data_IF_346270435868
#
_entry.id   IF_346270435868
#
_cell.length_a   1.000
_cell.length_b   1.000
_cell.length_c   1.000
_cell.angle_alpha   90.00
_cell.angle_beta   90.00
_cell.angle_gamma   90.00
#
_symmetry.space_group_name_H-M   'P 1'
#
loop_
_entity.id
_entity.type
_entity.pdbx_description
1 polymer ?
#
# COMPACT_ATOMS: atom_id res chain seq x y z
N UNK A 1 12.91 -0.56 0.37
CA UNK A 1 11.75 0.10 0.55
C UNK A 1 11.66 0.63 1.94
N UNK A 2 11.54 -0.23 2.74
CA UNK A 2 11.36 0.02 4.32
C UNK A 2 12.72 0.37 4.69
N UNK A 3 13.62 0.36 4.88
CA UNK A 3 14.92 1.39 5.51
C UNK A 3 14.55 2.90 4.61
N UNK A 4 14.18 3.18 3.43
CA UNK A 4 14.02 4.48 3.12
C UNK A 4 12.75 4.72 3.57
N UNK A 5 11.45 4.12 3.77
CA UNK A 5 10.58 4.75 4.41
C UNK A 5 10.73 5.40 5.86
N UNK A 6 11.62 4.39 6.71
CA UNK A 6 11.88 4.78 7.94
C UNK A 6 12.64 5.67 8.32
N UNK A 7 13.54 6.22 7.28
CA UNK A 7 14.68 7.27 7.03
C UNK A 7 13.87 8.41 6.76
N UNK A 8 13.12 8.52 6.27
CA UNK A 8 12.35 9.91 5.76
C UNK A 8 10.84 9.97 6.60
N UNK A 9 10.53 8.70 7.67
CA UNK A 9 10.31 9.31 8.78
C UNK A 9 10.54 9.93 9.64
N UNK A 10 11.71 9.23 10.00
CA UNK A 10 12.56 10.02 10.82
C UNK A 10 13.17 11.22 10.40
N UNK A 11 13.36 11.81 9.11
CA UNK A 11 13.78 13.20 8.87
C UNK A 11 12.24 14.16 9.26
N UNK A 12 11.40 13.79 8.75
CA UNK A 12 9.87 14.64 9.18
C UNK A 12 9.63 14.62 10.19
N UNK A 13 10.39 14.23 10.92
CA UNK A 13 10.31 14.57 12.64
C UNK A 13 10.95 14.83 13.06
N UNK A 14 12.56 15.49 12.23
CA UNK A 14 13.30 16.26 12.83
C UNK A 14 13.12 17.88 13.32
N UNK A 15 13.19 17.34 15.17
CA UNK A 15 12.62 18.62 15.73
C UNK A 15 11.77 18.45 16.85
N UNK A 16 10.63 17.10 16.49
CA UNK A 16 10.24 16.64 17.64
C UNK A 16 10.95 16.10 19.16
N UNK A 17 10.40 16.20 20.21
CA UNK A 17 11.26 15.81 21.22
C UNK A 17 11.09 14.13 21.62
N UNK A 18 10.38 13.64 20.34
CA UNK A 18 10.35 12.14 20.36
C UNK A 18 11.66 11.11 19.55
N UNK A 19 12.15 10.23 20.85
CA UNK A 19 13.18 9.56 19.90
C UNK A 19 13.00 8.61 19.03
N UNK A 20 13.59 8.68 17.88
CA UNK A 20 13.42 7.89 16.92
C UNK A 20 14.44 6.66 16.68
N UNK A 21 13.60 5.56 16.86
CA UNK A 21 15.28 4.52 16.85
C UNK A 21 14.58 3.83 15.80
N UNK A 22 15.84 3.84 14.66
CA UNK A 22 15.58 2.77 13.50
C UNK A 22 16.40 1.34 13.90
N UNK A 23 15.40 0.34 13.86
CA UNK A 23 15.62 -1.63 14.05
C UNK A 23 15.41 -2.37 12.68
N UNK A 24 16.95 -2.27 12.29
CA UNK A 24 16.91 -2.64 10.79
C UNK A 24 17.07 -4.70 11.10
N UNK A 25 16.15 -4.85 10.82
CA UNK A 25 16.29 -6.60 10.56
C UNK A 25 17.01 -7.07 9.17
N UNK A 26 18.03 -7.92 9.18
CA UNK A 26 18.55 -8.62 8.36
C UNK A 26 17.73 -9.39 7.71
N UNK A 27 18.23 -9.95 6.04
CA UNK A 27 17.09 -10.57 5.22
C UNK A 27 16.57 -12.15 5.89
N UNK A 28 15.78 -12.49 5.77
CA UNK A 28 15.22 -13.51 6.22
C UNK A 28 15.08 -14.06 7.72
N UNK A 29 15.26 -12.50 8.79
CA UNK A 29 15.19 -12.76 10.13
C UNK A 29 14.52 -13.37 10.65
N UNK A 30 14.88 -14.21 11.80
CA UNK A 30 14.46 -15.23 12.52
C UNK A 30 13.18 -14.50 13.52
N UNK A 31 12.48 -15.31 14.44
CA UNK A 31 11.66 -15.07 15.13
C UNK A 31 12.72 -14.44 16.66
N UNK A 32 14.06 -14.74 16.73
CA UNK A 32 14.82 -14.38 17.71
C UNK A 32 15.31 -12.79 17.32
N UNK A 33 15.45 -12.66 16.51
CA UNK A 33 15.90 -11.30 16.20
C UNK A 33 14.77 -10.34 16.03
N UNK A 34 13.64 -10.47 15.49
CA UNK A 34 13.01 -9.58 15.49
C UNK A 34 12.03 -9.61 17.52
N UNK A 35 12.13 -10.81 17.79
CA UNK A 35 11.95 -10.80 19.58
C UNK A 35 13.15 -9.66 20.05
N UNK A 36 14.38 -9.92 19.76
CA UNK A 36 15.20 -9.14 20.09
C UNK A 36 15.10 -7.62 19.30
N UNK A 37 14.80 -7.43 18.66
CA UNK A 37 14.75 -5.81 17.94
C UNK A 37 13.14 -5.26 18.98
N UNK A 38 12.58 -5.82 19.15
CA UNK A 38 11.37 -5.42 19.77
C UNK A 38 11.35 -5.52 21.64
N UNK A 39 12.84 -5.90 22.26
CA UNK A 39 13.28 -5.97 23.61
C UNK A 39 13.04 -4.95 24.45
N UNK A 40 13.21 -3.49 23.83
CA UNK A 40 13.51 -2.21 24.11
C UNK A 40 12.18 -1.64 24.34
N UNK A 41 11.11 -2.14 23.39
CA UNK A 41 9.92 -1.33 23.04
C UNK A 41 8.75 -1.63 24.50
N UNK A 42 7.86 -0.78 24.84
CA UNK A 42 6.92 -0.49 26.04
C UNK A 42 5.73 0.04 25.31
N UNK A 43 5.17 0.01 26.59
CA UNK A 43 3.42 0.58 26.49
C UNK A 43 3.27 1.79 26.13
N UNK A 44 3.90 2.76 26.71
CA UNK A 44 4.21 3.97 26.34
C UNK A 44 4.79 4.26 24.86
N UNK A 45 5.30 3.76 23.95
CA UNK A 45 6.48 3.64 22.94
C UNK A 45 5.40 3.69 21.72
N UNK A 46 5.65 3.85 20.66
CA UNK A 46 5.08 4.33 19.28
C UNK A 46 5.81 2.95 18.89
N UNK A 47 5.12 2.62 18.12
CA UNK A 47 5.84 0.90 17.37
C UNK A 47 5.47 1.08 15.45
N UNK A 48 6.29 1.41 14.82
CA UNK A 48 6.20 1.28 13.25
C UNK A 48 6.60 0.26 13.00
N UNK A 49 6.04 -0.70 11.82
CA UNK A 49 6.36 -2.21 11.41
C UNK A 49 6.60 -1.61 9.61
N UNK A 50 7.81 -1.97 9.14
CA UNK A 50 7.77 -1.82 8.11
C UNK A 50 8.41 -2.85 7.56
N UNK A 51 7.53 -4.46 7.64
CA UNK A 51 7.65 -5.78 7.63
C UNK A 51 6.83 -6.32 6.72
N UNK A 52 7.53 -7.18 5.72
CA UNK A 52 7.12 -7.88 4.30
C UNK A 52 5.96 -8.87 5.09
N UNK A 53 5.25 -9.34 4.22
CA UNK A 53 4.12 -10.41 5.00
C UNK A 53 5.09 -11.73 5.57
N UNK A 54 6.49 -12.21 5.63
CA UNK A 54 6.97 -13.69 6.32
C UNK A 54 7.63 -13.11 7.61
N UNK A 55 8.12 -11.65 7.53
CA UNK A 55 8.72 -10.96 8.60
C UNK A 55 7.39 -10.73 9.79
N UNK A 56 6.26 -10.44 9.12
CA UNK A 56 4.75 -10.11 9.74
C UNK A 56 4.31 -11.34 10.56
N UNK A 57 4.40 -12.79 9.94
CA UNK A 57 3.87 -14.42 10.25
C UNK A 57 5.00 -14.57 11.79
N UNK A 58 6.00 -14.32 11.35
CA UNK A 58 6.94 -14.59 12.25
C UNK A 58 6.69 -13.29 14.06
N UNK A 59 5.94 -12.57 14.02
CA UNK A 59 5.34 -12.13 15.23
C UNK A 59 4.38 -12.98 16.12
N UNK A 60 4.02 -14.20 15.28
CA UNK A 60 2.90 -15.17 16.25
C UNK A 60 4.09 -15.55 17.33
N UNK A 61 5.13 -15.44 17.75
CA UNK A 61 6.07 -15.98 18.62
C UNK A 61 6.54 -14.61 19.74
N UNK A 62 5.95 -13.72 19.41
CA UNK A 62 6.24 -12.13 20.20
C UNK A 62 5.29 -11.38 20.46
N UNK A 63 5.50 -11.01 21.42
CA UNK A 63 4.16 -10.44 22.36
C UNK A 63 4.14 -9.19 21.97
N UNK A 64 3.13 -8.75 21.81
CA UNK A 64 2.98 -7.26 21.70
C UNK A 64 2.78 -6.22 22.96
N UNK A 65 3.41 -5.46 22.99
CA UNK A 65 3.98 -4.60 24.49
C UNK A 65 3.54 -3.32 24.22
N UNK A 66 3.53 -2.43 22.83
CA UNK A 66 3.20 -1.12 22.35
C UNK A 66 1.69 -1.09 22.64
N UNK A 67 1.06 -0.05 23.06
CA UNK A 67 -0.34 0.10 22.76
C UNK A 67 -0.11 0.76 21.29
N UNK A 68 0.47 1.54 20.72
CA UNK A 68 0.23 2.32 19.65
C UNK A 68 1.47 1.37 18.61
N UNK A 69 0.38 0.65 17.59
CA UNK A 69 1.39 0.21 16.69
C UNK A 69 0.97 0.28 14.84
N UNK A 70 1.79 0.98 14.25
CA UNK A 70 0.88 1.02 13.16
C UNK A 70 2.26 0.45 11.92
N UNK A 71 1.49 -0.02 10.71
CA UNK A 71 2.24 -0.76 9.76
C UNK A 71 2.06 -0.21 8.32
N UNK A 72 3.06 -0.90 7.44
CA UNK A 72 3.12 -0.18 6.39
C UNK A 72 2.03 -1.05 5.41
N UNK A 73 0.56 -1.07 5.10
CA UNK A 73 -0.05 -2.02 4.02
C UNK A 73 0.27 -2.28 2.82
N UNK A 74 1.10 -1.97 2.42
CA UNK A 74 1.54 -1.98 0.81
C UNK A 74 2.74 -2.85 1.33
N UNK A 75 3.95 -2.84 2.25
CA UNK A 75 4.74 -3.68 2.25
C UNK A 75 4.14 -5.23 3.18
N UNK A 76 3.19 -5.10 3.82
CA UNK A 76 2.22 -5.77 4.44
C UNK A 76 1.35 -6.91 3.93
N UNK A 77 1.40 -6.68 2.18
CA UNK A 77 0.36 -7.16 1.89
C UNK A 77 -1.02 -6.78 1.98
N UNK A 78 -1.57 -5.46 2.39
CA UNK A 78 -2.86 -4.83 2.63
C UNK A 78 -3.19 -6.03 3.67
N UNK A 79 -4.83 -5.90 3.32
CA UNK A 79 -6.31 -7.00 3.92
C UNK A 79 -5.70 -8.22 4.09
N UNK A 80 -4.73 -8.89 3.24
CA UNK A 80 -4.13 -10.06 2.86
C UNK A 80 -2.95 -10.42 3.76
N UNK A 81 -2.61 -9.36 4.86
CA UNK A 81 -1.29 -9.23 5.72
C UNK A 81 -1.61 -10.69 6.58
N UNK A 82 -0.50 -11.07 6.63
CA UNK A 82 -0.46 -12.57 7.66
C UNK A 82 -0.06 -12.20 8.61
N UNK A 83 -0.99 -11.22 9.74
CA UNK A 83 -0.67 -10.61 10.97
C UNK A 83 -0.85 -11.58 11.89
N UNK A 84 -0.75 -12.18 13.46
CA UNK A 84 -1.38 -12.70 14.37
C UNK A 84 -2.08 -12.07 14.84
N UNK A 85 -3.09 -12.64 15.63
CA UNK A 85 -4.87 -11.81 15.75
C UNK A 85 -4.27 -11.29 17.03
N UNK A 86 -3.38 -11.51 18.07
CA UNK A 86 -2.90 -10.36 19.16
C UNK A 86 -2.65 -9.09 18.52
N UNK A 87 -2.16 -9.25 17.28
CA UNK A 87 -1.09 -8.22 16.76
C UNK A 87 -2.36 -7.34 15.97
N UNK A 88 -3.17 -7.80 14.82
CA UNK A 88 -4.24 -7.57 14.52
C UNK A 88 -5.34 -6.44 15.20
N UNK A 89 -5.14 -6.65 16.26
CA UNK A 89 -6.01 -5.99 17.24
C UNK A 89 -5.39 -4.73 17.54
N UNK A 90 -3.67 -4.62 17.89
CA UNK A 90 -3.08 -3.54 18.32
C UNK A 90 -2.97 -2.81 17.18
N UNK A 91 -2.88 -3.07 15.83
CA UNK A 91 -2.23 -2.67 14.74
C UNK A 91 -2.97 -1.72 13.85
N UNK A 92 -3.07 -0.51 13.67
CA UNK A 92 -3.46 0.40 12.56
C UNK A 92 -3.09 0.58 11.54
N UNK A 93 -3.28 0.16 10.14
CA UNK A 93 -2.48 0.36 8.92
C UNK A 93 -2.39 1.14 8.00
N UNK A 94 -1.15 1.48 7.29
CA UNK A 94 -1.44 3.15 6.58
C UNK A 94 -1.61 2.19 5.12
N UNK A 95 -2.73 2.55 4.45
CA UNK A 95 -3.81 1.94 3.57
C UNK A 95 -3.84 2.78 2.53
N UNK A 96 -2.73 2.59 0.90
CA UNK A 96 -2.90 3.68 -0.18
C UNK A 96 -3.44 3.74 -0.99
N UNK A 97 -4.96 2.50 -0.54
CA UNK A 97 -5.93 2.16 -1.90
C UNK A 97 -7.36 2.04 -1.40
N UNK A 98 -8.04 2.13 -1.92
CA UNK A 98 -9.38 2.38 -1.71
C UNK A 98 -10.01 0.81 -1.22
N UNK A 99 -10.63 1.00 -0.53
CA UNK A 99 -11.03 -0.21 0.48
C UNK A 99 -11.52 -1.53 -0.21
N UNK A 100 -11.38 -2.27 0.03
CA UNK A 100 -11.53 -3.58 -0.31
C UNK A 100 -12.99 -3.80 -1.17
N UNK A 101 -14.05 -3.36 -0.78
CA UNK A 101 -15.15 -3.36 -0.75
C UNK A 101 -15.62 -2.42 -2.18
N UNK A 102 -15.35 -1.27 -1.82
CA UNK A 102 -15.42 0.01 -3.43
C UNK A 102 -14.36 -0.41 -4.52
N UNK A 103 -13.14 -1.61 -4.47
CA UNK A 103 -12.38 -1.59 -5.48
C UNK A 103 -13.27 -3.34 -6.12
N UNK A 104 -13.86 -3.39 -5.74
CA UNK A 104 -14.04 -4.48 -6.26
C UNK A 104 -14.46 -5.12 -8.03
N UNK A 105 -15.34 -4.15 -8.29
CA UNK A 105 -15.96 -3.89 -9.85
C UNK A 105 -15.02 -3.35 -10.78
N UNK A 106 -13.87 -2.30 -9.82
CA UNK A 106 -13.16 -2.00 -10.91
C UNK A 106 -11.87 -3.05 -11.03
N UNK A 107 -11.28 -3.91 -9.76
CA UNK A 107 -10.28 -4.49 -9.75
C UNK A 107 -11.16 -5.78 -11.27
N UNK A 108 -12.56 -6.10 -10.61
CA UNK A 108 -12.94 -7.27 -12.02
C UNK A 108 -12.55 -7.37 -13.09
N UNK A 109 -12.50 -5.77 -13.45
CA UNK A 109 -12.48 -5.87 -15.19
C UNK A 109 -11.19 -6.63 -15.72
N UNK A 110 -9.66 -6.49 -14.93
CA UNK A 110 -8.54 -6.91 -15.15
C UNK A 110 -8.56 -7.99 -14.93
N UNK A 111 -9.09 -8.74 -13.33
CA UNK A 111 -9.38 -10.11 -13.58
C UNK A 111 -10.03 -11.38 -14.33
N UNK A 112 -11.02 -10.57 -14.78
CA UNK A 112 -12.05 -10.92 -16.25
C UNK A 112 -11.16 -11.56 -17.32
N UNK A 113 -10.24 -10.25 -17.80
CA UNK A 113 -9.72 -10.02 -18.78
C UNK A 113 -8.47 -11.40 -18.93
N UNK A 114 -7.52 -11.42 -17.66
CA UNK A 114 -6.44 -12.32 -17.46
C UNK A 114 -7.14 -13.39 -17.51
N UNK A 115 -8.32 -14.08 -16.70
CA UNK A 115 -8.64 -15.28 -16.99
C UNK A 115 -9.34 -15.85 -18.46
N UNK A 116 -9.87 -14.91 -18.96
CA UNK A 116 -10.32 -15.22 -20.82
C UNK A 116 -8.97 -14.99 -21.29
N UNK A 117 -7.53 -14.13 -21.07
CA UNK A 117 -6.41 -14.88 -21.90
C UNK A 117 -5.45 -15.81 -21.22
N UNK A 118 -6.46 -16.49 -20.03
CA UNK A 118 -5.25 -17.23 -19.67
C UNK A 118 -3.96 -17.13 -18.47
N UNK A 119 -3.79 -15.91 -18.31
CA UNK A 119 -2.90 -14.97 -17.70
C UNK A 119 -3.03 -15.55 -16.38
N UNK A 120 -2.00 -15.90 -15.78
CA UNK A 120 -1.80 -16.51 -14.48
C UNK A 120 -1.93 -15.24 -13.68
N UNK A 121 -2.55 -15.48 -12.56
CA UNK A 121 -2.59 -14.49 -11.31
C UNK A 121 -1.77 -14.75 -10.33
N UNK A 122 -0.49 -14.33 -10.78
CA UNK A 122 0.70 -13.94 -9.72
C UNK A 122 1.34 -13.27 -8.60
N UNK A 123 0.42 -12.17 -8.72
CA UNK A 123 1.02 -10.86 -8.56
C UNK A 123 -0.05 -9.35 -8.47
N UNK A 124 -1.60 -10.19 -7.61
CA UNK A 124 -2.64 -9.19 -8.23
C UNK A 124 -2.67 -7.80 -8.56
N UNK A 125 -2.44 -7.05 -7.48
CA UNK A 125 -1.93 -5.56 -7.61
C UNK A 125 -1.25 -5.14 -8.92
N UNK A 126 -0.22 -5.77 -8.76
CA UNK A 126 0.87 -5.34 -9.77
C UNK A 126 0.45 -5.89 -11.13
N UNK A 127 -0.49 -6.86 -11.07
CA UNK A 127 -0.88 -6.89 -12.58
C UNK A 127 -2.12 -6.07 -13.04
N UNK A 128 -2.59 -5.53 -12.02
CA UNK A 128 -4.03 -4.76 -12.10
C UNK A 128 -3.35 -3.60 -12.35
N UNK A 129 -2.79 -2.99 -11.65
CA UNK A 129 -1.81 -1.70 -12.10
C UNK A 129 -1.46 -1.60 -13.48
N UNK A 130 -0.75 -2.83 -14.17
CA UNK A 130 -0.12 -2.94 -15.30
C UNK A 130 -1.19 -3.08 -16.39
N UNK A 131 -2.30 -3.86 -16.38
CA UNK A 131 -3.16 -3.70 -17.34
C UNK A 131 -3.64 -2.38 -16.84
N UNK A 132 -4.10 -1.50 -16.33
CA UNK A 132 -4.37 0.11 -16.25
C UNK A 132 -3.66 0.65 -16.72
N UNK A 133 -2.45 0.88 -16.72
CA UNK A 133 -1.10 1.95 -17.11
C UNK A 133 -1.31 1.05 -18.77
N UNK A 134 -1.41 -0.34 -19.25
CA UNK A 134 -1.39 -0.33 -20.74
C UNK A 134 -2.64 0.01 -21.65
N UNK A 135 -3.79 -0.16 -20.73
CA UNK A 135 -4.95 0.19 -21.08
C UNK A 135 -5.03 1.67 -21.53
N UNK A 136 -4.28 2.52 -20.52
CA UNK A 136 -4.45 4.06 -20.89
C UNK A 136 -3.45 4.48 -22.07
N UNK A 137 -2.63 4.09 -22.00
CA UNK A 137 -1.57 3.85 -23.04
C UNK A 137 -1.98 3.40 -24.31
N UNK A 138 -2.66 2.48 -24.21
CA UNK A 138 -3.09 1.94 -25.70
C UNK A 138 -4.46 2.83 -26.39
N UNK A 139 -5.30 3.61 -24.99
CA UNK A 139 -6.54 4.38 -25.29
C UNK A 139 -6.24 5.73 -26.22
N UNK A 140 -4.27 6.43 -24.81
CA UNK A 140 -4.30 7.52 -25.46
C UNK A 140 -3.93 7.08 -26.77
N UNK A 141 -2.72 6.63 -27.19
CA UNK A 141 -2.04 6.57 -28.67
C UNK A 141 -3.49 6.05 -29.28
N UNK A 142 -4.56 5.62 -29.44
CA UNK A 142 -5.56 5.52 -30.11
C UNK A 142 -6.41 6.82 -30.58
N UNK A 143 -6.58 7.57 -29.59
CA UNK A 143 -7.09 9.28 -29.99
C UNK A 143 -5.79 9.84 -30.69
N UNK A 144 -4.32 9.60 -31.10
CA UNK A 144 -3.40 10.60 -31.30
C UNK A 144 -3.61 10.85 -32.66
N UNK A 145 -4.37 9.56 -33.55
CA UNK A 145 -4.50 9.93 -34.89
C UNK A 145 -3.19 9.60 -35.45
N UNK A 146 -2.96 10.80 -36.12
CA UNK A 146 -1.58 10.97 -36.93
C UNK A 146 -0.16 11.74 -36.18
N UNK A 147 -0.41 12.15 -34.91
CA UNK A 147 -0.06 13.21 -34.32
C UNK A 147 0.85 12.44 -33.33
N UNK A 148 1.91 11.43 -33.54
CA UNK A 148 2.56 10.80 -32.90
C UNK A 148 3.81 11.78 -32.04
N UNK A 149 3.73 12.59 -31.05
CA UNK A 149 4.77 13.45 -30.56
C UNK A 149 4.45 13.06 -28.90
N UNK A 150 5.67 12.62 -28.17
CA UNK A 150 5.31 12.63 -27.13
C UNK A 150 5.16 13.71 -26.11
N UNK A 151 5.17 15.47 -26.19
CA UNK A 151 4.54 16.00 -25.23
C UNK A 151 2.86 15.97 -25.52
N UNK A 152 2.71 15.50 -26.51
CA UNK A 152 1.19 15.23 -26.87
C UNK A 152 0.80 14.02 -26.56
N UNK A 153 1.25 13.17 -26.51
CA UNK A 153 0.76 11.65 -25.65
C UNK A 153 0.57 12.09 -23.98
N UNK A 154 1.81 12.88 -23.49
CA UNK A 154 1.22 13.12 -21.91
C UNK A 154 0.28 14.30 -22.28
N UNK A 155 0.05 15.20 -22.64
CA UNK A 155 -1.11 15.74 -22.20
C UNK A 155 -2.15 15.29 -22.19
N UNK A 156 -2.24 14.44 -23.54
CA UNK A 156 -3.85 13.48 -23.82
C UNK A 156 -3.62 12.45 -22.08
N UNK A 157 -2.59 11.83 -22.28
CA UNK A 157 -2.67 10.98 -20.72
C UNK A 157 -3.20 11.77 -19.41
N UNK A 158 -2.47 12.69 -19.60
CA UNK A 158 -3.10 13.62 -18.20
C UNK A 158 -4.93 14.05 -17.94
N UNK A 159 -5.22 14.61 -19.29
CA UNK A 159 -6.43 14.28 -19.79
C UNK A 159 -7.45 13.00 -19.42
N UNK A 160 -6.91 12.02 -20.10
CA UNK A 160 -7.85 11.36 -20.21
C UNK A 160 -7.89 10.46 -18.92
N UNK A 161 -6.88 10.55 -17.40
CA UNK A 161 -7.16 10.32 -16.46
C UNK A 161 -7.86 10.79 -15.74
N UNK A 162 -8.29 11.69 -15.64
CA UNK A 162 -9.29 12.81 -14.86
C UNK A 162 -10.60 12.53 -15.11
N UNK A 163 -11.23 11.84 -15.92
CA UNK A 163 -12.60 11.44 -15.96
C UNK A 163 -12.78 9.46 -16.67
N UNK A 164 -11.71 9.01 -16.03
CA UNK A 164 -11.50 7.40 -16.29
C UNK A 164 -12.29 6.66 -14.62
N UNK A 165 -13.31 6.09 -15.06
CA UNK A 165 -13.98 5.32 -14.48
C UNK A 165 -13.38 4.32 -13.88
N UNK A 166 -12.51 3.39 -14.71
CA UNK A 166 -11.87 2.11 -14.43
C UNK A 166 -10.27 2.83 -13.71
N UNK A 167 -10.15 2.49 -12.24
CA UNK A 167 -9.31 3.21 -11.71
C UNK A 167 -8.42 2.39 -11.04
N UNK A 168 -8.49 0.72 -10.73
CA UNK A 168 -8.35 -0.35 -10.38
C UNK A 168 -8.59 -0.30 -8.96
N UNK A 169 -7.19 -0.27 -7.95
CA UNK A 169 -7.41 -0.41 -6.96
C UNK A 169 -7.42 1.44 -6.25
N UNK A 170 -7.54 1.84 -6.98
CA UNK A 170 -7.62 3.65 -6.27
C UNK A 170 -8.88 4.58 -6.63
N UNK A 171 -9.06 5.38 -5.55
CA UNK A 171 -10.28 5.85 -5.37
C UNK A 171 -10.49 6.45 -6.42
N UNK A 172 -9.38 7.60 -6.83
CA UNK A 172 -9.25 8.40 -8.08
C UNK A 172 -7.49 8.37 -8.34
N UNK A 173 -7.57 8.83 -10.04
CA UNK A 173 -6.53 8.97 -10.42
C UNK A 173 -6.43 10.41 -11.26
N UNK A 174 -5.68 11.08 -10.76
CA UNK A 174 -5.04 12.25 -11.31
C UNK A 174 -4.00 12.63 -11.79
N UNK A 175 -3.48 13.54 -12.93
CA UNK A 175 -1.82 13.68 -13.63
C UNK A 175 -2.53 15.50 -13.76
N UNK A 176 -1.63 16.61 -13.36
CA UNK A 176 -1.22 17.85 -13.67
C UNK A 176 0.06 18.02 -14.10
N UNK A 177 0.37 18.65 -15.16
CA UNK A 177 1.19 19.04 -15.61
C UNK A 177 2.91 19.15 -14.60
N UNK A 178 3.53 17.88 -14.96
CA UNK A 178 4.71 17.79 -14.07
C UNK A 178 4.45 16.81 -13.13
N UNK A 179 3.78 16.61 -12.38
CA UNK A 179 3.15 15.55 -11.55
C UNK A 179 3.68 14.17 -12.43
N UNK A 180 4.11 13.36 -11.28
CA UNK A 180 4.19 11.86 -11.64
C UNK A 180 3.55 10.90 -10.92
N UNK A 181 2.72 11.22 -9.72
CA UNK A 181 2.37 10.59 -8.64
C UNK A 181 0.29 10.71 -9.25
N UNK A 182 0.02 9.25 -9.72
CA UNK A 182 -1.43 9.27 -10.15
C UNK A 182 -2.80 9.57 -8.59
N UNK A 183 -1.91 9.28 -8.07
CA UNK A 183 -3.09 8.36 -6.81
C UNK A 183 -2.49 9.00 -5.64
N UNK A 184 -3.12 9.89 -4.72
CA UNK A 184 -1.95 10.45 -3.97
C UNK A 184 -3.03 10.72 -2.25
N UNK A 185 -2.49 9.68 -1.33
CA UNK A 185 -3.34 9.98 -0.23
C UNK A 185 -3.30 8.12 0.16
N UNK A 186 -4.25 8.08 1.11
CA UNK A 186 -4.65 6.49 1.22
C UNK A 186 -5.82 6.72 2.95
N UNK A 187 -6.29 5.82 3.33
CA UNK A 187 -6.66 5.50 4.61
C UNK A 187 -5.76 5.28 5.99
N UNK A 188 -6.24 5.14 7.32
CA UNK A 188 -6.11 4.54 8.30
C UNK A 188 -6.78 3.29 8.07
N UNK A 189 -6.34 2.02 8.28
CA UNK A 189 -7.52 1.26 8.60
C UNK A 189 -7.29 0.36 9.74
N UNK A 190 -8.37 -0.52 10.76
CA UNK A 190 -7.33 -1.71 11.49
C UNK A 190 -8.41 -2.80 10.89
N UNK A 191 -7.77 -3.98 11.13
CA UNK A 191 -8.40 -5.19 10.67
C UNK A 191 -9.65 -5.41 12.16
N UNK A 192 -10.76 -5.97 11.30
CA UNK A 192 -12.15 -5.88 11.99
C UNK A 192 -12.63 -7.19 12.52
N UNK A 193 -11.40 -8.32 11.99
CA UNK A 193 -11.74 -9.58 11.73
C UNK A 193 -10.47 -10.13 12.93
N UNK A 194 -10.65 -11.24 14.01
CA UNK A 194 -9.01 -11.33 14.24
C UNK A 194 -8.78 -12.70 13.20
N UNK A 195 -9.09 -13.23 12.13
CA UNK A 195 -8.73 -14.17 11.22
C UNK A 195 -8.86 -14.03 9.67
N UNK A 196 -9.69 -12.19 9.53
CA UNK A 196 -9.66 -12.41 8.18
C UNK A 196 -9.18 -11.31 7.49
N UNK A 197 -9.67 -11.26 6.34
CA UNK A 197 -9.13 -10.10 5.27
C UNK A 197 -10.05 -8.44 5.60
N UNK A 198 -11.05 -8.42 6.58
CA UNK A 198 -11.70 -7.57 6.96
C UNK A 198 -11.33 -6.68 7.44
N UNK A 199 -11.23 -5.25 6.98
CA UNK A 199 -10.29 -3.97 7.14
C UNK A 199 -11.63 -3.10 6.98
N UNK A 200 -11.31 -2.05 8.09
CA UNK A 200 -12.28 -1.05 8.32
C UNK A 200 -11.55 0.49 8.59
N UNK A 201 -12.16 1.47 8.16
CA UNK A 201 -11.62 2.94 7.93
C UNK A 201 -11.72 3.05 9.11
N UNK A 202 -10.66 3.85 9.45
CA UNK A 202 -10.52 4.36 10.93
C UNK A 202 -11.63 6.16 10.85
N UNK A 203 -11.20 6.97 9.29
CA UNK A 203 -11.92 7.88 9.44
C UNK A 203 -11.53 7.83 7.69
N UNK A 204 -11.87 9.38 7.28
CA UNK A 204 -12.49 9.48 5.59
C UNK A 204 -10.45 9.26 4.80
N UNK A 205 -10.70 9.37 3.68
CA UNK A 205 -9.42 9.55 3.06
C UNK A 205 -8.39 10.84 3.41
N UNK A 206 -7.72 10.53 3.34
CA UNK A 206 -6.13 11.33 3.69
C UNK A 206 -5.38 11.61 2.99
N UNK A 207 -5.33 13.07 2.28
CA UNK A 207 -4.44 13.62 1.15
C UNK A 207 -2.73 14.28 1.87
N UNK A 208 -1.92 14.08 1.11
CA UNK A 208 -0.65 14.89 2.01
C UNK A 208 -0.83 16.47 1.19
#
# INVERSE_FOLDING_TARGET
MGEQAARALRAARTGSAEQILNRVLKAHATPRDLAAALRSVGPTDALVLWLRPQDLQALATVPVTASRVWMSGEMGGLEQAPLPASWRVATRMAYPVDLPGRRVVRVDYALSWFRIRKIPLVAQQVQADTYLACGLVSETVNHMVDAFVREYLVERLEMALDHRALTGYYPRLTLAPGQRFASKGGYIVRFSDPQGPRVAALGDWITP
#
